data_IF_319823397842
#
_entry.id   IF_319823397842
#
_cell.length_a   1.000
_cell.length_b   1.000
_cell.length_c   1.000
_cell.angle_alpha   90.00
_cell.angle_beta   90.00
_cell.angle_gamma   90.00
#
_symmetry.space_group_name_H-M   'P 1'
#
loop_
_entity.id
_entity.type
_entity.pdbx_description
1 polymer ?
#
# COMPACT_ATOMS: atom_id res chain seq x y z
N UNK A 1 13.97 -20.21 -9.13
CA UNK A 1 14.40 -19.22 -10.68
C UNK A 1 12.90 -19.40 -10.92
N UNK A 2 13.00 -20.26 -11.37
CA UNK A 2 11.25 -20.59 -12.12
C UNK A 2 9.89 -20.11 -11.53
N UNK A 3 9.71 -20.43 -10.54
CA UNK A 3 8.73 -19.77 -9.49
C UNK A 3 8.81 -18.12 -9.32
N UNK A 4 10.14 -17.38 -9.69
CA UNK A 4 9.79 -16.17 -9.50
C UNK A 4 9.43 -15.17 -10.57
N UNK A 5 9.69 -16.44 -11.51
CA UNK A 5 9.75 -15.76 -13.33
C UNK A 5 8.08 -15.97 -13.10
N UNK A 6 7.77 -17.42 -12.84
CA UNK A 6 5.80 -17.62 -12.87
C UNK A 6 5.21 -16.26 -12.33
N UNK A 7 5.77 -15.85 -11.19
CA UNK A 7 5.02 -14.98 -10.08
C UNK A 7 5.18 -13.71 -11.14
N UNK A 8 6.19 -13.36 -11.38
CA UNK A 8 6.24 -11.92 -12.07
C UNK A 8 5.02 -11.84 -13.57
N UNK A 9 5.23 -12.83 -13.92
CA UNK A 9 4.31 -13.35 -15.60
C UNK A 9 3.14 -12.96 -14.86
N UNK A 10 2.76 -13.66 -13.85
CA UNK A 10 1.16 -13.96 -13.21
C UNK A 10 0.13 -12.43 -12.35
N UNK A 11 1.45 -11.47 -12.09
CA UNK A 11 1.39 -10.23 -11.69
C UNK A 11 1.01 -9.14 -12.94
N UNK A 12 1.98 -9.67 -14.11
CA UNK A 12 1.59 -8.69 -15.25
C UNK A 12 0.09 -9.17 -15.86
N UNK A 13 -0.30 -10.28 -16.05
CA UNK A 13 -1.52 -11.04 -16.77
C UNK A 13 -2.61 -10.25 -16.19
N UNK A 14 -2.41 -10.74 -14.94
CA UNK A 14 -3.70 -10.76 -14.12
C UNK A 14 -3.32 -9.91 -12.28
N UNK A 15 -2.66 -9.02 -12.00
CA UNK A 15 -2.37 -7.81 -11.41
C UNK A 15 -3.36 -8.31 -9.45
N UNK A 16 -4.95 -8.24 -10.39
CA UNK A 16 -5.43 -8.52 -9.16
C UNK A 16 -6.00 -9.94 -8.57
N UNK A 17 -6.12 -10.87 -9.35
CA UNK A 17 -5.55 -11.96 -9.37
C UNK A 17 -4.46 -12.62 -8.43
N UNK A 18 -3.64 -12.26 -9.10
CA UNK A 18 -2.29 -12.47 -7.95
C UNK A 18 -2.39 -11.63 -6.84
N UNK A 19 -2.91 -10.64 -6.80
CA UNK A 19 -2.93 -9.57 -5.00
C UNK A 19 -3.68 -10.78 -4.33
N UNK A 20 -4.61 -11.20 -4.81
CA UNK A 20 -5.94 -11.85 -3.86
C UNK A 20 -4.62 -13.08 -3.69
N UNK A 21 -4.31 -14.18 -4.63
CA UNK A 21 -3.53 -15.00 -4.12
C UNK A 21 -2.69 -14.87 -3.26
N UNK A 22 -1.92 -13.84 -3.10
CA UNK A 22 -1.05 -13.46 -2.25
C UNK A 22 -0.93 -13.01 -0.68
N UNK A 23 -2.51 -12.74 -0.87
CA UNK A 23 -3.32 -12.49 0.63
C UNK A 23 -4.15 -11.18 0.74
N UNK A 24 -4.14 -10.48 -0.32
CA UNK A 24 -4.13 -9.11 -0.06
C UNK A 24 -6.08 -9.40 -0.24
N UNK A 25 -6.29 -8.24 0.56
CA UNK A 25 -8.25 -8.32 0.78
C UNK A 25 -8.69 -7.25 -0.77
N UNK A 26 -8.70 -7.29 -1.64
CA UNK A 26 -9.11 -6.50 -3.03
C UNK A 26 -10.79 -6.58 -3.36
N UNK A 27 -11.37 -5.85 -3.13
CA UNK A 27 -12.54 -5.47 -3.72
C UNK A 27 -12.79 -5.61 -4.78
N UNK A 28 -14.07 -5.00 -5.45
CA UNK A 28 -14.71 -5.13 -6.83
C UNK A 28 -14.18 -3.91 -8.04
N UNK A 29 -14.21 -4.01 -8.91
CA UNK A 29 -14.14 -3.25 -10.59
C UNK A 29 -12.79 -2.12 -9.64
N UNK A 30 -12.06 -2.90 -9.19
CA UNK A 30 -10.54 -1.91 -9.23
C UNK A 30 -9.45 -2.40 -10.12
N UNK A 31 -8.75 -1.39 -10.75
CA UNK A 31 -7.89 -1.55 -11.43
C UNK A 31 -6.59 -1.58 -10.48
N UNK A 32 -5.27 -2.14 -10.85
CA UNK A 32 -4.37 -2.40 -10.39
C UNK A 32 -3.09 -2.70 -11.83
N UNK A 33 -1.63 -1.46 -11.54
CA UNK A 33 -0.58 -1.32 -11.79
C UNK A 33 0.24 -2.47 -11.36
N UNK A 34 1.50 -2.72 -11.77
CA UNK A 34 2.30 -3.54 -11.26
C UNK A 34 3.20 -2.77 -9.61
N UNK A 35 2.83 -3.58 -8.72
CA UNK A 35 2.60 -2.80 -7.14
C UNK A 35 3.45 -4.06 -6.76
N UNK A 36 4.47 -3.20 -5.61
CA UNK A 36 5.28 -4.02 -4.38
C UNK A 36 4.06 -4.42 -2.65
N UNK A 37 3.92 -5.21 -3.02
CA UNK A 37 2.81 -5.92 -1.91
C UNK A 37 3.80 -5.81 -0.14
N UNK A 38 4.81 -5.79 -0.25
CA UNK A 38 5.55 -6.11 1.02
C UNK A 38 5.85 -7.64 1.36
N UNK A 39 6.28 -7.74 2.81
CA UNK A 39 6.07 -9.24 2.97
C UNK A 39 5.04 -9.37 3.25
N UNK A 40 4.11 -8.96 4.12
CA UNK A 40 3.15 -9.71 4.62
C UNK A 40 1.52 -8.43 3.75
N UNK A 41 1.48 -9.46 2.85
CA UNK A 41 0.29 -9.10 1.85
C UNK A 41 -1.43 -9.29 2.00
N UNK A 42 -1.32 -10.15 3.63
CA UNK A 42 -2.38 -10.37 4.43
C UNK A 42 -2.66 -9.18 5.11
N UNK A 43 -2.26 -8.28 5.75
CA UNK A 43 -1.89 -6.84 6.17
C UNK A 43 -2.71 -6.03 5.50
N UNK A 44 -2.82 -5.72 3.68
CA UNK A 44 -3.58 -5.06 3.45
C UNK A 44 -4.84 -5.44 2.82
N UNK A 45 -5.91 -3.89 2.89
CA UNK A 45 -7.30 -4.66 2.67
C UNK A 45 -7.90 -3.43 2.03
N UNK A 46 -8.22 -3.83 0.64
CA UNK A 46 -8.46 -2.53 -0.95
C UNK A 46 -10.27 -2.57 -0.75
N UNK A 47 -10.89 -1.70 -1.01
CA UNK A 47 -12.10 -1.11 -1.05
C UNK A 47 -12.72 -1.72 -2.41
N UNK A 48 -13.57 -1.28 -3.17
CA UNK A 48 -14.34 -0.87 -4.38
C UNK A 48 -13.21 0.18 -5.00
N UNK A 49 -13.63 -0.18 -6.55
CA UNK A 49 -13.56 1.26 -7.54
C UNK A 49 -12.08 1.84 -7.45
N UNK A 50 -11.42 1.13 -6.90
CA UNK A 50 -10.07 1.40 -6.62
C UNK A 50 -8.97 1.12 -7.61
N UNK A 51 -8.26 2.23 -7.68
CA UNK A 51 -7.41 2.01 -8.74
C UNK A 51 -5.93 2.81 -8.49
N UNK A 52 -5.05 1.44 -8.55
CA UNK A 52 -3.77 1.69 -8.17
C UNK A 52 -3.04 2.17 -9.03
N UNK A 53 -2.09 2.56 -9.65
CA UNK A 53 -1.49 2.98 -10.86
C UNK A 53 -0.08 2.25 -10.40
N UNK A 54 1.11 1.66 -11.25
CA UNK A 54 2.12 1.24 -11.44
C UNK A 54 3.47 1.75 -10.60
N UNK A 55 4.52 0.74 -9.51
CA UNK A 55 5.40 0.91 -8.98
C UNK A 55 5.07 1.32 -7.56
N UNK A 56 3.76 1.47 -7.34
CA UNK A 56 3.41 1.82 -5.84
C UNK A 56 3.73 0.74 -4.87
N UNK A 57 4.19 0.91 -3.95
CA UNK A 57 4.79 0.46 -2.60
C UNK A 57 3.88 0.59 -1.53
N UNK A 58 3.86 -1.19 -0.91
CA UNK A 58 2.76 -1.10 0.41
C UNK A 58 4.20 -1.42 1.17
N UNK A 59 4.11 -1.10 2.20
CA UNK A 59 5.30 -1.38 3.36
C UNK A 59 4.55 -1.66 4.98
N UNK A 60 4.50 -3.22 5.10
CA UNK A 60 3.64 -3.63 6.18
C UNK A 60 4.30 -3.75 7.57
N UNK A 61 5.99 -3.92 7.22
CA UNK A 61 6.18 -3.47 8.36
C UNK A 61 7.59 -2.94 8.45
N UNK A 62 8.10 -2.28 9.88
CA UNK A 62 9.62 -1.27 9.50
C UNK A 62 10.41 -1.97 10.08
N UNK A 63 11.49 -2.23 9.39
CA UNK A 63 12.78 -2.81 9.74
C UNK A 63 13.72 -1.74 10.86
N UNK A 64 13.09 -0.63 11.26
CA UNK A 64 14.19 0.16 12.06
C UNK A 64 13.91 -0.65 13.51
N UNK A 65 13.57 -1.59 13.83
CA UNK A 65 13.85 -2.53 15.26
C UNK A 65 15.36 -3.26 15.14
N UNK A 66 15.19 -3.06 13.76
CA UNK A 66 16.91 -3.78 13.85
C UNK A 66 18.18 -2.82 14.82
N UNK A 67 18.15 -1.75 14.77
CA UNK A 67 18.60 -0.85 15.52
C UNK A 67 18.86 -1.23 16.79
N UNK A 68 17.99 -1.67 17.36
CA UNK A 68 17.65 -2.26 18.95
C UNK A 68 17.90 -4.24 19.12
N UNK A 69 18.16 -4.58 17.94
CA UNK A 69 18.13 -6.23 18.12
C UNK A 69 19.29 -6.32 19.66
N UNK A 70 20.63 -5.51 19.34
CA UNK A 70 21.73 -6.48 20.51
C UNK A 70 21.11 -5.92 22.17
N UNK A 71 19.89 -5.25 22.17
CA UNK A 71 19.76 -5.26 23.89
C UNK A 71 18.59 -6.51 23.83
N UNK A 72 18.75 -7.16 25.07
CA UNK A 72 17.85 -8.14 25.10
C UNK A 72 16.34 -8.18 25.52
N UNK A 73 15.86 -6.90 25.87
CA UNK A 73 14.62 -7.03 25.92
C UNK A 73 13.69 -6.47 24.71
N UNK A 74 14.83 -6.01 23.60
CA UNK A 74 14.21 -5.80 22.01
C UNK A 74 14.01 -7.18 21.02
N UNK A 75 14.68 -7.85 21.80
CA UNK A 75 14.78 -9.64 21.16
C UNK A 75 13.37 -9.87 20.49
N UNK A 76 14.05 -10.25 19.27
CA UNK A 76 12.59 -10.63 18.21
C UNK A 76 11.28 -9.53 18.38
N UNK A 77 11.46 -7.99 18.36
CA UNK A 77 10.33 -6.81 18.28
C UNK A 77 10.75 -6.46 16.87
N UNK A 78 9.31 -7.02 16.38
CA UNK A 78 8.97 -6.67 14.96
C UNK A 78 8.01 -5.31 15.29
N UNK A 79 7.34 -4.31 14.57
CA UNK A 79 6.62 -3.65 13.93
C UNK A 79 5.94 -4.00 12.92
N UNK A 80 4.82 -4.60 12.98
CA UNK A 80 3.59 -4.78 11.60
C UNK A 80 2.80 -3.59 11.92
N UNK A 81 1.84 -3.24 10.98
CA UNK A 81 1.29 -2.15 10.65
C UNK A 81 -0.05 -2.95 9.49
N UNK A 82 -1.28 -2.71 9.47
CA UNK A 82 -2.54 -2.42 8.86
C UNK A 82 -2.50 -1.80 7.93
N UNK A 83 -2.46 -1.90 6.34
CA UNK A 83 -2.86 -0.74 5.49
C UNK A 83 -4.21 -0.87 4.97
N UNK A 84 -5.23 0.12 5.11
CA UNK A 84 -6.52 -0.30 4.66
C UNK A 84 -6.64 1.19 3.59
N UNK A 85 -7.28 0.75 2.32
CA UNK A 85 -7.61 1.69 1.33
C UNK A 85 -8.78 1.72 1.23
N UNK A 86 -10.08 2.74 1.31
CA UNK A 86 -11.34 2.74 1.46
C UNK A 86 -11.70 2.40 -0.10
N UNK A 87 -13.27 2.64 -0.46
CA UNK A 87 -13.80 3.10 -1.56
C UNK A 87 -13.59 3.98 -2.85
N UNK A 88 -13.05 3.77 -4.08
CA UNK A 88 -13.15 4.67 -4.95
C UNK A 88 -12.01 5.72 -5.10
N UNK A 89 -10.97 4.91 -4.15
CA UNK A 89 -9.74 5.32 -3.84
C UNK A 89 -8.66 5.66 -5.32
N UNK A 90 -7.68 6.59 -5.51
CA UNK A 90 -6.33 6.86 -6.37
C UNK A 90 -5.63 6.62 -5.51
N UNK A 91 -4.01 5.70 -6.28
CA UNK A 91 -3.42 5.91 -5.50
C UNK A 91 -2.11 6.25 -6.85
N UNK A 92 -1.37 7.41 -6.76
CA UNK A 92 -0.80 7.59 -7.94
C UNK A 92 0.64 7.01 -8.18
N UNK A 93 0.81 6.67 -9.39
CA UNK A 93 2.09 5.78 -9.52
C UNK A 93 3.31 6.79 -8.71
N UNK A 94 4.33 5.21 -8.28
CA UNK A 94 5.80 5.42 -7.27
C UNK A 94 5.54 5.75 -5.68
N UNK A 95 3.79 5.93 -5.91
CA UNK A 95 3.51 6.06 -3.75
C UNK A 95 3.57 5.22 -3.36
N UNK A 96 4.24 5.53 -1.73
CA UNK A 96 4.65 4.40 -1.12
C UNK A 96 3.63 4.70 0.00
N UNK A 97 2.82 3.60 0.69
CA UNK A 97 2.51 3.79 1.97
C UNK A 97 3.15 2.88 2.73
N UNK A 98 2.94 3.57 4.09
CA UNK A 98 3.74 2.74 5.31
C UNK A 98 2.74 2.56 6.45
N UNK A 99 3.18 1.31 6.99
CA UNK A 99 2.88 0.46 8.15
C UNK A 99 1.59 1.59 8.94
N UNK A 100 0.68 1.10 8.84
CA UNK A 100 -0.78 1.41 10.10
C UNK A 100 -1.47 2.97 9.12
N UNK A 101 -1.25 3.11 7.79
CA UNK A 101 -1.44 3.99 6.93
C UNK A 101 -3.46 3.45 6.48
N UNK A 102 -4.03 4.44 6.81
CA UNK A 102 -5.64 4.37 5.59
C UNK A 102 -5.87 5.69 4.96
N UNK A 103 -6.72 5.27 4.10
CA UNK A 103 -7.19 5.98 3.02
C UNK A 103 -8.95 6.12 2.90
N UNK A 104 -9.32 7.10 3.30
CA UNK A 104 -10.49 7.26 3.82
C UNK A 104 -11.10 7.38 2.56
N UNK A 105 -12.49 6.96 2.04
CA UNK A 105 -13.49 6.70 0.75
C UNK A 105 -13.12 7.84 0.02
N UNK A 106 -13.15 7.86 -1.57
CA UNK A 106 -13.14 9.21 -2.54
C UNK A 106 -11.51 9.68 -2.15
N UNK A 107 -10.68 9.28 -1.77
CA UNK A 107 -9.48 9.99 -1.64
C UNK A 107 -8.53 9.73 -2.83
N UNK A 108 -7.87 10.58 -2.73
CA UNK A 108 -6.10 10.57 -3.58
C UNK A 108 -5.11 10.35 -2.64
N UNK A 109 -3.99 9.74 -3.22
CA UNK A 109 -2.95 9.85 -2.87
C UNK A 109 -1.96 10.29 -4.51
N UNK A 110 -0.84 11.54 -4.73
CA UNK A 110 -0.62 11.74 -5.54
C UNK A 110 0.70 10.80 -6.12
N UNK A 111 1.19 10.95 -7.06
CA UNK A 111 2.30 10.52 -7.64
C UNK A 111 3.77 10.95 -6.80
N UNK A 112 4.37 9.63 -6.81
CA UNK A 112 5.47 9.76 -5.60
C UNK A 112 5.31 10.06 -4.06
N UNK A 113 4.23 10.37 -3.69
CA UNK A 113 3.66 10.62 -2.42
C UNK A 113 4.20 9.50 -1.63
N UNK A 114 4.79 9.61 0.03
CA UNK A 114 4.70 9.04 1.40
C UNK A 114 3.94 9.24 2.21
N UNK A 115 2.72 8.52 2.19
CA UNK A 115 1.48 8.20 3.10
C UNK A 115 2.42 7.74 4.66
N UNK A 116 2.41 8.18 5.54
CA UNK A 116 2.80 7.87 6.90
C UNK A 116 1.45 8.38 8.03
N UNK A 117 0.36 8.31 7.60
CA UNK A 117 -0.55 8.89 8.37
C UNK A 117 -2.05 8.61 7.59
N UNK A 118 -3.13 8.62 8.06
CA UNK A 118 -4.67 8.73 7.61
C UNK A 118 -4.89 9.37 7.01
N UNK A 119 -5.43 9.53 5.51
CA UNK A 119 -6.28 10.31 4.37
C UNK A 119 -7.98 10.42 5.04
N UNK A 120 -8.33 11.46 5.82
CA UNK A 120 -10.05 11.58 5.91
C UNK A 120 -10.37 11.31 4.38
N UNK A 121 -11.56 11.03 4.38
CA UNK A 121 -12.55 11.04 3.34
C UNK A 121 -12.86 11.66 2.45
N UNK A 122 -12.53 11.90 1.07
CA UNK A 122 -12.93 12.99 -0.21
C UNK A 122 -11.50 13.92 -0.16
N UNK A 123 -10.43 13.60 0.66
CA UNK A 123 -9.51 14.18 0.39
C UNK A 123 -8.35 13.87 -0.45
N UNK A 124 -7.35 14.89 -1.43
CA UNK A 124 -6.47 14.49 -1.72
C UNK A 124 -4.76 15.32 -1.16
N UNK A 125 -4.26 14.20 -0.87
CA UNK A 125 -2.67 14.26 -0.49
C UNK A 125 -1.54 13.89 -1.31
N UNK A 126 -0.50 14.78 -1.17
CA UNK A 126 0.68 14.82 -2.08
C UNK A 126 1.72 15.36 -1.49
N UNK A 127 3.05 14.76 -1.97
CA UNK A 127 4.50 15.14 -1.69
C UNK A 127 4.90 14.48 -0.89
N UNK A 128 6.40 14.37 -0.73
CA UNK A 128 7.30 13.61 0.42
C UNK A 128 6.78 13.99 2.02
N UNK A 129 6.28 14.45 2.11
CA UNK A 129 5.50 14.69 3.65
C UNK A 129 3.87 14.76 3.62
N UNK A 130 3.35 14.09 2.90
CA UNK A 130 2.51 14.41 2.48
C UNK A 130 0.95 15.80 2.64
N UNK A 131 1.34 16.71 1.89
CA UNK A 131 0.66 17.95 2.19
C UNK A 131 -0.54 17.76 1.65
N UNK A 132 -1.96 18.25 2.50
CA UNK A 132 -3.29 18.65 2.28
C UNK A 132 -2.98 19.87 1.17
N UNK A 133 -4.07 18.80 -0.38
CA UNK A 133 -4.02 19.53 -1.28
C UNK A 133 -6.49 19.68 -0.86
N UNK A 134 -6.73 20.68 -0.55
CA UNK A 134 -8.07 21.13 -0.45
C UNK A 134 -8.56 20.89 -1.62
N UNK A 135 -9.49 20.38 -2.35
CA UNK A 135 -10.14 20.65 -3.43
C UNK A 135 -10.86 22.13 -3.77
N UNK A 136 -9.95 22.75 -4.71
CA UNK A 136 -10.09 24.10 -5.11
C UNK A 136 -11.21 23.94 -6.08
N UNK A 137 -11.98 24.70 -5.52
CA UNK A 137 -13.32 25.39 -5.60
C UNK A 137 -12.65 26.17 -7.09
#
# INVERSE_FOLDING_TARGET
MIKKIISYVYMRIDPIGYARKIGVKVGNKCRIGITAWGSEPYLISIGDEVLISSRVSFINHDGATWVFRNKPEYKGVSKFGQIKIGNRCFIGWGATLLPGTEMGDNSVLAAGAVLSKKIPAGEIWGGGTCKIYHEGR
#
